data_IF_864149949499
#
_entry.id   IF_864149949499
#
_cell.length_a   1.000
_cell.length_b   1.000
_cell.length_c   1.000
_cell.angle_alpha   90.00
_cell.angle_beta   90.00
_cell.angle_gamma   90.00
#
_symmetry.space_group_name_H-M   'P 1'
#
loop_
_entity.id
_entity.type
_entity.pdbx_description
1 polymer ?
#
# COMPACT_ATOMS: atom_id res chain seq x y z
N UNK A 1 -8.92 14.48 10.26
CA UNK A 1 -7.64 13.48 9.17
C UNK A 1 -6.90 14.16 9.98
N UNK A 2 -5.40 13.04 10.65
CA UNK A 2 -4.38 13.37 11.60
C UNK A 2 -2.75 14.09 10.78
N UNK A 3 -3.07 13.79 9.01
CA UNK A 3 -1.85 13.95 8.54
C UNK A 3 -2.38 14.59 7.05
N UNK A 4 -2.54 15.74 6.89
CA UNK A 4 -3.14 16.50 6.28
C UNK A 4 -1.95 16.39 5.36
N UNK A 5 -0.60 16.56 5.46
CA UNK A 5 0.03 17.21 4.61
C UNK A 5 0.76 15.88 3.45
N UNK A 6 0.09 14.71 3.84
CA UNK A 6 0.20 13.15 3.25
C UNK A 6 -1.12 12.93 2.04
N UNK A 7 -2.04 13.78 2.27
CA UNK A 7 -3.46 13.87 1.20
C UNK A 7 -2.53 13.72 -0.18
N UNK A 8 -1.88 14.59 -0.96
CA UNK A 8 -1.04 14.82 -1.74
C UNK A 8 -0.98 12.96 -1.90
N UNK A 9 -0.10 12.41 -1.45
CA UNK A 9 0.04 11.16 -1.39
C UNK A 9 -0.49 9.89 -2.02
N UNK A 10 -1.96 10.11 -0.96
CA UNK A 10 -2.90 9.72 -0.80
C UNK A 10 -3.57 9.86 -2.19
N UNK A 11 -3.87 10.81 -2.24
CA UNK A 11 -4.59 11.11 -3.81
C UNK A 11 -3.95 10.56 -5.26
N UNK A 12 -2.99 10.50 -5.27
CA UNK A 12 -1.89 10.07 -5.82
C UNK A 12 -2.14 8.53 -6.25
N UNK A 13 -1.95 7.95 -5.37
CA UNK A 13 -1.80 6.17 -5.33
C UNK A 13 -3.50 6.35 -5.40
N UNK A 14 -4.24 6.61 -4.96
CA UNK A 14 -5.94 6.34 -4.90
C UNK A 14 -6.10 6.71 -7.09
N UNK A 15 -5.69 7.28 -7.52
CA UNK A 15 -5.82 8.11 -8.90
C UNK A 15 -4.67 6.97 -9.62
N UNK A 16 -3.65 6.64 -9.14
CA UNK A 16 -2.93 5.15 -10.10
C UNK A 16 -3.77 4.02 -9.87
N UNK A 17 -4.51 3.77 -9.13
CA UNK A 17 -4.94 2.28 -8.60
C UNK A 17 -6.60 2.36 -9.30
N UNK A 18 -7.13 3.69 -9.43
CA UNK A 18 -8.70 3.55 -9.89
C UNK A 18 -8.29 3.73 -11.26
N UNK A 19 -6.86 4.20 -11.84
CA UNK A 19 -6.63 4.19 -13.11
C UNK A 19 -6.65 2.67 -13.55
N UNK A 20 -6.19 1.69 -12.82
CA UNK A 20 -5.65 0.37 -13.31
C UNK A 20 -6.68 -0.47 -12.97
N UNK A 21 -7.94 0.12 -12.07
CA UNK A 21 -8.96 -0.49 -11.93
C UNK A 21 -9.98 0.13 -11.34
N UNK A 22 -10.61 0.18 -12.27
CA UNK A 22 -11.89 1.33 -12.35
C UNK A 22 -13.36 1.03 -11.57
N UNK A 23 -13.30 -0.20 -11.56
CA UNK A 23 -14.22 -0.98 -10.68
C UNK A 23 -14.07 -1.21 -9.04
N UNK A 24 -12.55 -0.54 -8.57
CA UNK A 24 -12.26 -0.73 -7.36
C UNK A 24 -13.32 0.25 -6.16
N UNK A 25 -13.30 -0.79 -5.25
CA UNK A 25 -14.12 -0.03 -3.81
C UNK A 25 -13.11 0.53 -2.79
N UNK A 26 -13.21 1.53 -2.46
CA UNK A 26 -12.41 2.46 -1.87
C UNK A 26 -13.24 2.64 -0.06
N UNK A 27 -12.37 1.86 0.62
CA UNK A 27 -13.35 2.08 1.96
C UNK A 27 -12.48 2.66 2.87
N UNK A 28 -12.85 3.92 3.62
CA UNK A 28 -12.49 4.75 4.43
C UNK A 28 -12.84 3.86 5.96
N UNK A 29 -11.76 3.73 6.69
CA UNK A 29 -12.31 3.11 7.97
C UNK A 29 -11.28 4.21 8.82
N UNK A 30 -11.09 4.19 10.21
CA UNK A 30 -10.47 4.98 11.37
C UNK A 30 -9.00 4.96 11.27
N UNK A 31 -8.29 3.97 10.95
CA UNK A 31 -6.94 3.83 11.25
C UNK A 31 -5.80 3.50 9.47
N UNK A 32 -7.18 3.03 8.62
CA UNK A 32 -6.73 2.96 7.18
C UNK A 32 -7.58 3.46 6.26
N UNK A 33 -7.35 2.96 5.07
CA UNK A 33 -8.22 3.16 3.96
C UNK A 33 -8.35 2.54 3.11
N UNK A 34 -8.67 1.00 2.77
CA UNK A 34 -8.49 -0.01 1.91
C UNK A 34 -9.19 -0.04 0.80
N UNK A 35 -8.41 -0.75 -0.06
CA UNK A 35 -8.73 -1.24 -2.02
C UNK A 35 -9.35 -2.20 -1.66
N UNK A 36 -10.65 -2.35 -2.68
CA UNK A 36 -11.20 -4.03 -3.06
C UNK A 36 -11.79 -4.08 -4.35
N UNK A 37 -11.18 -4.99 -4.93
CA UNK A 37 -11.54 -5.50 -5.74
C UNK A 37 -12.09 -7.19 -5.61
N UNK A 38 -13.21 -7.63 -5.57
CA UNK A 38 -14.08 -8.48 -4.74
C UNK A 38 -13.15 -9.04 -3.74
N UNK A 39 -12.19 -8.74 -3.31
CA UNK A 39 -11.39 -9.00 -2.23
C UNK A 39 -9.97 -7.85 -1.98
N UNK A 40 -9.61 -7.49 -1.04
CA UNK A 40 -9.21 -6.43 -0.34
C UNK A 40 -7.69 -6.98 -1.21
N UNK A 41 -7.34 -5.95 -1.55
CA UNK A 41 -5.88 -6.61 -2.24
C UNK A 41 -4.48 -5.24 -1.74
N UNK A 42 -5.06 -4.30 -1.80
CA UNK A 42 -4.14 -3.12 -0.72
C UNK A 42 -5.06 -2.03 0.51
N UNK A 43 -3.83 -1.70 1.37
CA UNK A 43 -4.56 -0.55 1.93
C UNK A 43 -3.31 0.39 2.09
N UNK A 44 -3.56 1.26 2.71
CA UNK A 44 -2.95 2.87 3.04
C UNK A 44 -3.18 3.27 4.45
N UNK A 45 -1.85 3.72 5.17
CA UNK A 45 -1.91 4.10 6.24
C UNK A 45 -1.15 5.09 6.59
N UNK A 46 -1.33 5.31 8.20
CA UNK A 46 -0.07 6.03 8.74
C UNK A 46 0.60 5.36 10.15
N UNK A 47 0.36 4.00 9.76
CA UNK A 47 0.94 3.55 10.79
C UNK A 47 2.68 3.78 11.02
N UNK A 48 3.40 3.38 12.03
CA UNK A 48 4.63 3.84 12.33
C UNK A 48 5.53 2.71 12.01
N UNK A 49 5.93 2.12 10.69
CA UNK A 49 6.37 1.06 10.85
C UNK A 49 8.04 1.23 10.81
N UNK A 50 8.84 2.25 10.97
CA UNK A 50 9.90 2.65 10.88
C UNK A 50 10.24 3.49 12.49
N UNK A 51 11.06 3.85 12.73
CA UNK A 51 11.41 4.99 13.95
C UNK A 51 11.15 6.02 12.93
N UNK A 52 10.60 7.23 14.14
CA UNK A 52 10.19 8.78 13.77
C UNK A 52 11.19 9.04 13.00
N UNK A 53 12.40 9.40 13.15
CA UNK A 53 13.56 9.54 12.31
C UNK A 53 14.00 9.34 11.17
N UNK A 54 13.23 8.01 10.96
CA UNK A 54 13.72 6.70 9.68
C UNK A 54 12.33 7.30 8.42
N UNK A 55 11.48 8.26 9.17
CA UNK A 55 9.82 8.12 8.12
C UNK A 55 9.96 9.92 7.39
N UNK A 56 9.60 9.71 6.40
CA UNK A 56 10.20 10.72 5.65
C UNK A 56 9.05 12.00 6.23
N UNK A 57 8.99 13.34 6.00
CA UNK A 57 7.50 14.13 6.40
C UNK A 57 7.09 15.09 5.16
N UNK A 58 5.56 14.51 4.66
CA UNK A 58 5.14 13.42 5.04
C UNK A 58 5.24 12.11 4.77
N UNK A 59 4.22 11.41 4.86
CA UNK A 59 4.42 9.54 4.45
C UNK A 59 3.32 9.24 4.63
N UNK A 60 3.52 8.05 3.59
CA UNK A 60 2.06 7.35 3.42
C UNK A 60 2.89 5.74 3.37
N UNK A 61 1.95 4.84 4.16
CA UNK A 61 2.46 3.06 4.28
C UNK A 61 1.61 2.64 3.38
N UNK A 62 1.95 1.63 2.62
CA UNK A 62 1.32 0.89 1.18
C UNK A 62 1.38 -0.58 1.76
N UNK A 63 0.22 -0.91 2.46
CA UNK A 63 0.43 -2.10 2.13
C UNK A 63 -0.29 -3.28 1.70
N UNK A 64 0.16 -4.55 1.06
CA UNK A 64 -0.33 -4.98 0.40
C UNK A 64 0.22 -6.69 0.42
N UNK A 65 -0.74 -7.43 -0.01
CA UNK A 65 -0.95 -8.87 0.05
C UNK A 65 0.11 -9.59 -0.83
N UNK A 66 0.57 -10.11 -0.73
CA UNK A 66 1.82 -11.25 -1.73
C UNK A 66 1.72 -12.66 -1.38
N UNK A 67 2.29 -13.35 -2.11
CA UNK A 67 2.73 -14.97 -2.30
C UNK A 67 3.81 -15.18 -2.01
N UNK A 68 4.88 -14.15 -1.79
CA UNK A 68 6.17 -14.68 -1.63
C UNK A 68 6.38 -13.16 -0.85
N UNK A 69 7.52 -13.52 -0.16
CA UNK A 69 8.42 -11.74 0.60
C UNK A 69 9.13 -11.46 -1.15
N UNK A 70 8.53 -9.71 -0.68
CA UNK A 70 8.95 -9.04 -1.85
C UNK A 70 10.64 -8.39 -1.19
N UNK A 71 11.57 -8.50 -2.16
CA UNK A 71 13.39 -8.10 -1.55
C UNK A 71 13.23 -6.74 -2.16
N UNK A 72 13.63 -5.74 -1.36
CA UNK A 72 13.93 -4.52 -2.08
C UNK A 72 14.06 -3.60 -0.83
N UNK A 73 14.78 -2.66 -0.83
CA UNK A 73 14.95 -1.69 -0.03
C UNK A 73 13.99 -0.32 0.70
N UNK A 74 12.96 -0.82 -0.39
CA UNK A 74 11.76 0.02 -0.02
C UNK A 74 11.28 -0.54 0.99
N UNK A 75 11.20 -1.85 0.97
CA UNK A 75 10.08 -2.64 1.86
C UNK A 75 10.57 -2.59 3.65
N UNK A 76 9.41 -1.44 4.02
CA UNK A 76 9.87 -1.28 5.66
C UNK A 76 9.95 -2.25 6.71
N UNK A 77 8.44 -3.41 6.34
CA UNK A 77 8.21 -4.31 6.95
C UNK A 77 7.54 -5.64 6.51
N UNK A 78 7.87 -6.74 6.52
CA UNK A 78 6.80 -7.99 5.71
C UNK A 78 7.38 -8.87 6.74
N UNK A 79 5.74 -9.58 7.02
CA UNK A 79 5.17 -11.06 7.70
C UNK A 79 4.95 -11.38 7.30
N UNK A 80 4.58 -12.88 7.78
CA UNK A 80 3.94 -14.10 6.90
C UNK A 80 2.77 -14.23 8.10
N UNK A 81 2.15 -13.51 8.05
CA UNK A 81 0.80 -14.07 9.28
C UNK A 81 0.25 -15.56 8.76
N UNK A 82 0.38 -16.05 7.63
CA UNK A 82 0.10 -17.67 6.98
C UNK A 82 1.26 -18.12 6.18
N UNK A 83 1.16 -19.17 5.75
CA UNK A 83 2.20 -19.64 5.01
C UNK A 83 1.69 -19.32 3.69
N UNK A 84 2.58 -18.91 3.23
CA UNK A 84 2.61 -18.43 1.34
C UNK A 84 1.70 -17.09 1.15
N UNK A 85 1.62 -16.76 2.36
CA UNK A 85 0.66 -15.09 2.54
C UNK A 85 1.53 -14.30 3.15
N UNK A 86 1.85 -13.13 2.47
CA UNK A 86 2.96 -12.39 3.00
C UNK A 86 2.14 -10.71 3.26
N UNK A 87 2.59 -10.05 4.11
CA UNK A 87 1.85 -8.71 3.98
C UNK A 87 3.24 -8.02 4.32
N UNK A 88 3.45 -7.03 3.29
CA UNK A 88 4.34 -5.69 2.85
C UNK A 88 4.08 -4.79 3.08
N UNK A 89 4.68 -3.69 3.83
CA UNK A 89 4.87 -2.49 3.93
C UNK A 89 5.45 -1.49 3.59
N UNK A 90 5.45 -1.12 2.74
CA UNK A 90 6.43 -0.10 1.94
C UNK A 90 6.01 1.60 1.82
N UNK A 91 6.78 2.15 2.42
CA UNK A 91 6.67 3.78 2.92
C UNK A 91 7.04 4.48 1.42
N UNK A 92 5.86 5.23 1.73
CA UNK A 92 6.15 6.35 0.57
C UNK A 92 6.12 7.83 1.26
N UNK A 93 7.08 8.50 0.40
CA UNK A 93 7.49 10.07 1.45
C UNK A 93 7.13 11.24 0.15
N UNK A 94 6.67 11.04 -1.20
CA UNK A 94 6.97 11.69 -2.60
C UNK A 94 5.87 11.02 -3.59
N UNK A 95 5.11 11.80 -3.98
CA UNK A 95 4.51 11.28 -5.25
C UNK A 95 5.29 10.55 -5.97
N UNK A 96 6.83 10.87 -6.20
CA UNK A 96 7.41 10.17 -7.07
C UNK A 96 7.49 8.70 -6.81
N UNK A 97 7.58 8.26 -5.64
CA UNK A 97 7.71 7.03 -4.77
C UNK A 97 6.66 6.31 -5.42
N UNK A 98 5.42 6.39 -6.11
CA UNK A 98 4.39 6.07 -6.65
C UNK A 98 4.77 5.65 -8.28
N UNK A 99 5.40 4.81 -8.57
CA UNK A 99 6.52 4.41 -9.68
C UNK A 99 6.29 3.05 -10.74
N UNK A 100 6.49 2.68 -11.63
CA UNK A 100 6.28 1.65 -12.27
C UNK A 100 6.12 0.32 -11.44
N UNK A 101 7.23 0.69 -10.25
CA UNK A 101 7.88 -0.67 -9.88
C UNK A 101 6.45 -0.71 -8.33
N UNK A 102 6.27 0.11 -7.86
CA UNK A 102 5.38 0.21 -7.05
C UNK A 102 3.51 -0.16 -7.46
N UNK A 103 3.64 -0.03 -8.60
CA UNK A 103 2.39 -0.11 -9.71
C UNK A 103 2.91 -1.79 -9.77
N UNK A 104 3.47 -2.29 -10.22
CA UNK A 104 3.99 -3.61 -10.43
C UNK A 104 3.43 -4.70 -9.56
N UNK A 105 4.24 -4.17 -8.11
CA UNK A 105 3.30 -4.72 -7.06
C UNK A 105 2.09 -4.85 -6.84
N UNK A 106 1.86 -3.76 -6.68
CA UNK A 106 0.22 -3.54 -6.63
C UNK A 106 -0.66 -4.38 -7.64
N UNK A 107 -0.27 -5.12 -9.16
CA UNK A 107 -0.80 -5.58 -10.07
C UNK A 107 -0.65 -6.68 -9.45
N UNK A 108 0.68 -7.40 -8.74
CA UNK A 108 0.82 -8.86 -8.19
C UNK A 108 -0.27 -9.12 -7.21
N UNK A 109 -0.41 -8.04 -6.12
CA UNK A 109 -1.23 -8.11 -4.87
C UNK A 109 -2.48 -8.15 -5.37
N UNK A 110 -3.11 -7.69 -6.61
CA UNK A 110 -4.23 -7.44 -7.08
C UNK A 110 -4.91 -9.04 -7.53
N UNK A 111 -3.69 -9.32 -8.20
CA UNK A 111 -3.94 -11.05 -9.25
C UNK A 111 -3.89 -11.84 -7.99
N UNK A 112 -2.93 -11.83 -7.19
CA UNK A 112 -3.02 -12.93 -5.60
C UNK A 112 -3.98 -12.68 -5.25
N UNK A 113 -4.72 -11.70 -4.51
CA UNK A 113 -6.04 -11.33 -3.84
C UNK A 113 -6.95 -11.73 -4.43
N UNK A 114 -7.42 -11.55 -6.04
CA UNK A 114 -8.54 -12.30 -6.94
C UNK A 114 -8.09 -14.09 -6.88
N UNK A 115 -7.56 -14.39 -6.75
CA UNK A 115 -7.76 -16.13 -6.72
C UNK A 115 -7.46 -16.85 -5.32
N UNK A 116 -7.87 -15.74 -4.36
CA UNK A 116 -7.79 -16.88 -2.98
C UNK A 116 -9.09 -17.30 -3.14
#
# INVERSE_FOLDING_TARGET
>A
DKHPDAMPLYEAFADAVTKLYPDVEIRVQKSQISFYDVHMFACVSFARVKKKKELPEPYLVVTLGMPYPLESSRIAVKTEPYPGRWTTHIVIGDTGDIDDELLCWLKEAHDFAKNK
#
